data_IF_862404732793
#
_entry.id   IF_862404732793
#
_cell.length_a   1.000
_cell.length_b   1.000
_cell.length_c   1.000
_cell.angle_alpha   90.00
_cell.angle_beta   90.00
_cell.angle_gamma   90.00
#
_symmetry.space_group_name_H-M   'P 1'
#
loop_
_entity.id
_entity.type
_entity.pdbx_description
1 polymer ?
#
# COMPACT_ATOMS: atom_id res chain seq x y z
N UNK A 1 -10.52 -2.78 4.42
CA UNK A 1 -10.02 -1.24 5.17
C UNK A 1 -11.52 -0.80 5.34
N UNK A 2 -12.48 -1.29 5.31
CA UNK A 2 -13.92 -0.65 5.45
C UNK A 2 -14.08 -0.81 7.49
N UNK A 3 -13.64 -1.65 8.02
CA UNK A 3 -13.62 -1.44 9.10
C UNK A 3 -12.80 -0.16 10.00
N UNK A 4 -12.01 0.41 9.69
CA UNK A 4 -11.39 1.79 9.59
C UNK A 4 -12.57 2.96 9.72
N UNK A 5 -12.43 3.80 10.41
CA UNK A 5 -13.40 4.83 10.18
C UNK A 5 -12.28 5.96 9.32
N UNK A 6 -12.78 6.93 9.16
CA UNK A 6 -12.11 8.24 7.95
C UNK A 6 -11.37 8.34 9.14
N UNK A 7 -9.88 8.63 8.77
CA UNK A 7 -8.81 9.31 9.17
C UNK A 7 -7.99 8.41 10.31
N UNK A 8 -8.86 6.96 10.36
CA UNK A 8 -8.24 6.37 11.55
C UNK A 8 -6.94 5.14 10.75
N UNK A 9 -6.22 4.72 11.82
CA UNK A 9 -4.99 4.38 11.58
C UNK A 9 -5.41 2.76 11.24
N UNK A 10 -4.84 1.97 10.53
CA UNK A 10 -4.87 0.59 10.90
C UNK A 10 -3.34 0.22 10.77
N UNK A 11 -3.06 -0.67 11.83
CA UNK A 11 -2.01 -0.87 12.44
C UNK A 11 -1.92 -2.63 12.08
N UNK A 12 -0.71 -2.93 10.93
CA UNK A 12 -0.83 -4.29 10.26
C UNK A 12 0.66 -5.14 10.87
N UNK A 13 0.25 -6.05 11.74
CA UNK A 13 1.21 -7.09 12.34
C UNK A 13 2.40 -7.18 11.19
N UNK A 14 3.62 -7.49 11.85
CA UNK A 14 4.73 -8.61 10.78
C UNK A 14 3.65 -9.83 10.09
N UNK A 15 4.08 -10.20 8.95
CA UNK A 15 3.41 -11.06 8.18
C UNK A 15 3.36 -10.89 6.56
N UNK A 16 3.28 -11.96 6.44
CA UNK A 16 3.35 -12.20 4.62
C UNK A 16 1.70 -11.98 4.06
N UNK A 17 1.15 -11.04 3.47
CA UNK A 17 -0.04 -10.98 2.85
C UNK A 17 -0.52 -10.49 1.28
N UNK A 18 -1.31 -12.26 1.00
CA UNK A 18 -1.24 -12.24 -0.08
C UNK A 18 -2.51 -11.47 -0.45
N UNK A 19 -2.63 -10.54 -0.79
CA UNK A 19 -4.11 -9.46 -1.09
C UNK A 19 -3.45 -8.63 -2.16
N UNK A 20 -4.51 -7.54 -2.98
CA UNK A 20 -4.16 -6.27 -3.26
C UNK A 20 -5.10 -5.61 -2.17
N UNK A 21 -4.14 -4.62 -2.20
CA UNK A 21 -4.59 -3.24 -0.73
C UNK A 21 -5.38 -2.25 -1.60
N UNK A 22 -6.40 -1.78 -1.76
CA UNK A 22 -7.12 -0.59 -1.61
C UNK A 22 -7.49 0.50 -0.67
N UNK A 23 -6.92 1.93 -1.25
CA UNK A 23 -6.95 2.86 0.25
C UNK A 23 -8.03 3.86 -0.89
N UNK A 24 -9.36 3.75 -0.87
CA UNK A 24 -10.27 4.98 -1.50
C UNK A 24 -10.21 6.22 -0.37
N UNK A 25 -10.05 5.98 1.16
CA UNK A 25 -10.53 7.17 1.91
C UNK A 25 -9.65 7.51 2.72
N UNK A 26 -9.23 8.67 3.61
CA UNK A 26 -8.33 9.06 4.20
C UNK A 26 -8.21 8.07 5.12
N UNK A 27 -6.86 7.55 5.47
CA UNK A 27 -6.78 6.67 6.38
C UNK A 27 -4.68 6.53 6.73
N UNK A 28 -4.36 6.15 7.68
CA UNK A 28 -3.06 5.77 8.14
C UNK A 28 -2.91 4.34 7.75
N UNK A 29 -2.07 4.13 6.99
CA UNK A 29 -1.55 2.28 6.90
C UNK A 29 -0.32 1.93 7.37
N UNK A 30 -0.33 1.59 8.79
CA UNK A 30 1.38 1.73 9.23
C UNK A 30 1.56 0.13 9.70
N UNK A 31 2.46 -0.76 8.47
CA UNK A 31 3.07 -2.08 9.08
C UNK A 31 3.91 -2.17 10.05
N UNK A 32 3.60 -3.08 10.85
CA UNK A 32 4.97 -2.96 12.16
C UNK A 32 6.43 -3.37 11.82
N UNK A 33 6.80 -3.61 10.76
CA UNK A 33 8.06 -3.25 10.49
C UNK A 33 8.56 -3.84 8.76
N UNK A 34 8.47 -2.87 8.08
CA UNK A 34 9.07 -3.12 6.68
C UNK A 34 9.77 -4.26 6.13
N UNK A 35 10.39 -4.89 6.88
CA UNK A 35 11.46 -6.54 6.72
C UNK A 35 10.08 -7.16 6.65
N UNK A 36 9.45 -7.69 7.75
CA UNK A 36 8.74 -8.70 7.60
C UNK A 36 7.19 -8.42 7.56
N UNK A 37 6.51 -7.64 6.96
CA UNK A 37 5.35 -7.01 6.83
C UNK A 37 5.08 -6.60 5.47
N UNK A 38 4.90 -7.80 4.73
CA UNK A 38 4.97 -8.06 3.09
C UNK A 38 3.41 -8.09 2.90
N UNK A 39 3.41 -7.18 1.39
CA UNK A 39 2.12 -7.38 0.71
C UNK A 39 2.91 -8.41 -0.71
N UNK A 40 1.85 -9.06 -1.01
CA UNK A 40 2.35 -9.89 -2.12
C UNK A 40 1.42 -10.81 -2.83
N UNK A 41 1.24 -11.33 -4.21
CA UNK A 41 0.18 -11.24 -5.16
C UNK A 41 -0.09 -12.67 -4.30
N UNK A 42 -1.77 -12.70 -5.03
CA UNK A 42 -2.02 -13.77 -4.96
C UNK A 42 -2.40 -14.31 -5.92
N UNK A 43 -2.10 -13.06 -7.26
CA UNK A 43 -2.40 -13.31 -8.97
C UNK A 43 -2.15 -12.52 -9.73
N UNK A 44 -1.37 -11.13 -9.23
CA UNK A 44 -0.96 -10.13 -10.03
C UNK A 44 -1.48 -9.01 -9.32
N UNK A 45 -1.83 -7.79 -10.23
CA UNK A 45 -2.14 -7.05 -10.16
C UNK A 45 -1.65 -5.20 -9.34
N UNK A 46 -2.02 -4.81 -8.46
CA UNK A 46 -1.19 -3.59 -8.08
C UNK A 46 -1.60 -3.96 -6.66
N UNK A 47 -0.35 -3.54 -5.86
CA UNK A 47 0.04 -4.17 -4.22
C UNK A 47 -0.64 -3.29 -3.38
N UNK A 48 -0.86 -1.52 -3.68
CA UNK A 48 -1.54 -0.57 -3.02
C UNK A 48 -1.40 0.32 -4.06
N UNK A 49 -3.30 0.62 -4.01
CA UNK A 49 -4.03 1.01 -5.21
C UNK A 49 -4.11 2.30 -4.62
N UNK A 50 -3.89 3.42 -4.18
CA UNK A 50 -4.35 4.80 -3.55
C UNK A 50 -4.86 5.60 -4.54
N UNK A 51 -6.26 5.61 -3.99
CA UNK A 51 -7.61 6.96 -4.71
C UNK A 51 -8.23 7.65 -4.09
N UNK A 52 -7.45 7.95 -2.85
CA UNK A 52 -8.06 9.03 -1.70
C UNK A 52 -7.03 9.82 -1.57
N UNK A 53 -7.66 11.22 -0.87
CA UNK A 53 -6.28 12.38 -1.31
C UNK A 53 -6.33 12.24 1.16
N UNK A 54 -5.12 12.30 1.71
CA UNK A 54 -5.03 12.61 2.80
C UNK A 54 -4.65 10.75 3.51
N UNK A 55 -4.16 9.89 2.18
CA UNK A 55 -3.48 8.95 2.88
C UNK A 55 -2.34 8.55 3.26
N UNK A 56 -1.99 8.20 3.95
CA UNK A 56 -0.15 7.61 4.81
C UNK A 56 -0.32 6.38 4.55
N UNK A 57 0.90 5.80 4.06
CA UNK A 57 1.39 4.07 3.66
C UNK A 57 2.66 4.14 4.25
N UNK A 58 2.66 3.51 5.33
CA UNK A 58 4.39 3.05 5.71
C UNK A 58 4.34 1.91 6.15
N UNK A 59 6.14 1.34 6.12
CA UNK A 59 6.80 0.39 6.89
C UNK A 59 6.31 -1.00 6.13
N UNK A 60 6.32 -0.89 4.54
CA UNK A 60 6.08 -2.26 4.19
C UNK A 60 7.01 -2.64 3.35
N UNK A 61 6.97 -3.93 2.72
CA UNK A 61 7.18 -4.40 1.43
C UNK A 61 6.25 -4.89 0.87
N UNK A 62 6.29 -3.88 -0.68
CA UNK A 62 5.74 -4.65 -1.47
C UNK A 62 6.31 -5.32 -2.26
N UNK A 63 6.03 -6.43 -3.16
CA UNK A 63 6.68 -7.35 -4.31
C UNK A 63 5.88 -7.89 -4.72
N UNK A 64 6.25 -7.86 -6.81
CA UNK A 64 6.31 -9.07 -7.38
C UNK A 64 4.66 -8.80 -7.77
N UNK A 65 4.49 -7.57 -8.13
CA UNK A 65 2.95 -7.31 -8.56
C UNK A 65 3.66 -6.50 -10.36
N UNK A 66 2.24 -5.90 -10.90
CA UNK A 66 2.45 -5.22 -12.22
C UNK A 66 3.06 -3.92 -11.46
N UNK A 67 2.16 -3.01 -10.74
CA UNK A 67 2.49 -1.76 -10.20
C UNK A 67 2.64 -2.14 -8.99
N UNK A 68 3.42 -1.59 -8.05
CA UNK A 68 3.74 -1.92 -6.90
C UNK A 68 2.78 -1.21 -5.71
N UNK A 69 3.05 0.47 -5.67
CA UNK A 69 2.51 1.25 -5.33
C UNK A 69 1.78 2.42 -5.96
N UNK A 70 0.52 2.29 -6.49
CA UNK A 70 -0.43 3.21 -7.38
C UNK A 70 -0.33 4.45 -6.88
N UNK A 71 -0.58 5.74 -7.47
CA UNK A 71 -1.14 7.01 -6.32
C UNK A 71 -2.26 7.70 -7.42
N UNK A 72 -3.65 7.41 -7.82
CA UNK A 72 -4.79 7.97 -8.24
C UNK A 72 -4.57 9.51 -8.48
N UNK A 73 -5.34 10.29 -9.89
CA UNK A 73 -4.29 11.74 -10.04
C UNK A 73 -5.32 12.73 -8.48
N UNK A 74 -4.34 13.79 -8.37
CA UNK A 74 -4.86 14.89 -7.22
C UNK A 74 -4.80 14.09 -6.14
N UNK A 75 -4.48 12.59 -5.79
CA UNK A 75 -4.51 12.27 -4.21
C UNK A 75 -2.72 13.07 -3.09
N UNK A 76 -3.23 13.87 -2.46
CA UNK A 76 -2.40 13.90 -1.63
C UNK A 76 -1.90 13.31 -0.53
N UNK A 77 -0.38 12.07 -0.86
CA UNK A 77 -0.04 11.05 -0.32
C UNK A 77 1.05 11.04 0.52
N UNK A 78 0.98 10.43 1.73
CA UNK A 78 2.53 10.14 2.53
C UNK A 78 3.17 8.97 2.10
N UNK A 79 3.74 8.09 1.10
CA UNK A 79 4.88 7.08 1.35
C UNK A 79 5.49 7.17 1.71
N UNK A 80 6.08 6.56 2.93
CA UNK A 80 7.59 6.81 3.90
C UNK A 80 7.83 5.17 4.25
N UNK A 81 9.11 4.98 4.37
CA UNK A 81 10.13 3.93 4.60
C UNK A 81 9.67 2.30 4.02
N UNK A 82 9.06 2.83 2.95
CA UNK A 82 8.40 1.37 2.23
C UNK A 82 9.45 1.08 1.05
N UNK A 83 9.44 -0.55 1.02
CA UNK A 83 10.19 -1.16 0.05
C UNK A 83 9.98 -1.87 -1.37
N UNK A 84 9.64 -1.42 -1.85
CA UNK A 84 8.83 -1.62 -3.51
C UNK A 84 9.81 -2.47 -4.57
N UNK A 85 9.54 -4.15 -4.04
CA UNK A 85 10.03 -4.53 -5.38
C UNK A 85 10.03 -5.62 -6.39
N UNK A 86 10.66 -6.01 -7.31
CA UNK A 86 10.44 -7.24 -8.62
C UNK A 86 8.45 -6.63 -9.19
N UNK A 87 8.43 -5.32 -9.69
CA UNK A 87 7.39 -4.76 -10.32
C UNK A 87 7.48 -4.86 -11.53
N UNK A 88 6.88 -5.81 -12.16
CA UNK A 88 7.03 -5.95 -13.76
C UNK A 88 6.42 -4.68 -14.30
N UNK A 89 6.01 -3.92 -14.26
CA UNK A 89 5.52 -2.51 -14.45
C UNK A 89 6.28 -1.04 -13.96
N UNK A 90 5.31 -0.29 -13.06
CA UNK A 90 6.20 0.53 -12.07
C UNK A 90 6.16 0.21 -10.88
N UNK A 91 7.41 0.11 -9.71
CA UNK A 91 7.38 0.27 -8.54
C UNK A 91 6.22 0.79 -7.75
N UNK A 92 6.33 2.16 -8.16
CA UNK A 92 5.84 3.28 -8.01
C UNK A 92 5.12 4.01 -9.10
N UNK A 93 3.94 4.25 -9.25
CA UNK A 93 3.04 4.83 -10.56
C UNK A 93 2.76 6.58 -9.98
N UNK A 94 2.55 7.42 -10.17
CA UNK A 94 1.91 8.58 -9.87
C UNK A 94 1.00 8.54 -11.25
N UNK A 95 -0.49 9.13 -11.18
CA UNK A 95 -1.23 9.93 -12.35
C UNK A 95 -1.17 11.10 -12.22
#
# INVERSE_FOLDING_TARGET
MDAVVEGGTAHVASGVYEEEVEVEKPLTLIGEDREPTVIEPEGGGTGVEIGGEGVAVSNFTVRDYGYGIRVGGAARVRVQNCRVLNSSKYAIELE
#
